data_IF_984629688118
#
_entry.id   IF_984629688118
#
_cell.length_a   1.000
_cell.length_b   1.000
_cell.length_c   1.000
_cell.angle_alpha   90.00
_cell.angle_beta   90.00
_cell.angle_gamma   90.00
#
_symmetry.space_group_name_H-M   'P 1'
#
loop_
_entity.id
_entity.type
_entity.pdbx_description
1 polymer ?
#
# COMPACT_ATOMS: atom_id res chain seq x y z
N UNK A 1 61.88 -44.56 38.39
CA UNK A 1 60.84 -44.09 37.53
C UNK A 1 59.49 -43.97 38.27
N UNK A 2 58.83 -42.83 38.24
CA UNK A 2 57.61 -42.03 38.02
C UNK A 2 57.65 -41.00 38.92
N UNK A 3 57.39 -39.75 38.24
CA UNK A 3 57.09 -38.68 38.69
C UNK A 3 55.43 -38.36 38.65
N UNK A 4 54.93 -37.94 40.11
CA UNK A 4 53.69 -37.39 40.27
C UNK A 4 53.97 -36.38 40.50
N UNK A 5 52.94 -35.57 39.58
CA UNK A 5 52.53 -34.00 39.62
C UNK A 5 51.84 -33.56 41.08
N UNK A 6 52.50 -32.68 41.72
CA UNK A 6 51.14 -32.10 42.30
C UNK A 6 50.92 -30.51 42.02
N UNK A 7 49.63 -30.68 41.49
CA UNK A 7 48.60 -29.79 41.10
C UNK A 7 47.58 -29.67 41.70
N UNK A 8 47.33 -29.12 43.21
CA UNK A 8 46.34 -28.61 43.65
C UNK A 8 46.41 -27.74 44.79
N UNK A 9 46.01 -26.51 44.23
CA UNK A 9 46.11 -25.17 45.44
C UNK A 9 46.18 -23.61 44.21
N UNK A 10 45.47 -23.15 43.24
CA UNK A 10 45.13 -21.61 42.73
C UNK A 10 43.68 -21.95 42.05
N UNK A 11 42.82 -22.27 42.57
CA UNK A 11 41.62 -22.07 41.69
C UNK A 11 40.79 -21.37 42.63
N UNK A 12 40.95 -21.88 44.02
CA UNK A 12 39.67 -20.41 44.66
C UNK A 12 39.52 -19.29 44.82
N UNK A 13 40.63 -18.85 44.37
CA UNK A 13 41.05 -16.87 44.07
C UNK A 13 40.23 -16.42 43.26
N UNK A 14 40.29 -16.83 41.79
CA UNK A 14 39.51 -16.58 40.61
C UNK A 14 37.56 -16.58 40.53
N UNK A 15 37.41 -17.68 41.73
CA UNK A 15 36.20 -17.65 40.73
C UNK A 15 34.75 -16.78 41.98
N UNK A 16 35.79 -16.61 43.04
CA UNK A 16 34.69 -15.03 43.91
C UNK A 16 35.05 -13.35 43.53
N UNK A 17 36.29 -13.49 42.75
CA UNK A 17 35.90 -12.09 42.12
C UNK A 17 35.17 -11.97 40.41
N UNK A 18 34.86 -13.20 39.75
CA UNK A 18 33.96 -13.85 38.73
C UNK A 18 32.65 -13.31 38.91
N UNK A 19 31.95 -14.00 40.08
CA UNK A 19 31.02 -13.41 40.54
C UNK A 19 30.46 -12.12 41.35
N UNK A 20 31.23 -11.33 41.74
CA UNK A 20 31.00 -10.32 42.27
C UNK A 20 30.55 -9.45 40.75
N UNK A 21 31.57 -10.12 39.84
CA UNK A 21 31.38 -8.92 38.41
C UNK A 21 29.89 -9.62 37.06
N UNK A 22 29.29 -10.39 37.51
CA UNK A 22 28.24 -11.17 37.05
C UNK A 22 27.00 -10.46 37.81
N UNK A 23 27.02 -10.11 39.36
CA UNK A 23 26.12 -9.45 39.71
C UNK A 23 25.85 -8.18 39.71
N UNK A 24 26.63 -7.32 39.54
CA UNK A 24 26.93 -5.81 39.03
C UNK A 24 26.50 -5.62 37.93
N UNK A 25 26.63 -6.69 37.03
CA UNK A 25 26.28 -6.75 35.18
C UNK A 25 24.69 -6.80 34.98
N UNK A 26 24.55 -7.85 36.12
CA UNK A 26 23.09 -8.16 35.96
C UNK A 26 22.06 -6.95 36.19
N UNK A 27 22.67 -6.18 37.26
CA UNK A 27 22.00 -5.63 38.15
C UNK A 27 21.72 -3.92 37.29
N UNK A 28 23.14 -3.48 36.69
CA UNK A 28 23.27 -2.53 35.61
C UNK A 28 22.17 -3.31 34.42
N UNK A 29 22.25 -4.49 34.05
CA UNK A 29 21.06 -4.86 32.99
C UNK A 29 19.68 -4.70 33.08
N UNK A 30 19.41 -5.03 34.42
CA UNK A 30 18.15 -4.61 35.06
C UNK A 30 17.65 -3.63 34.96
N UNK A 31 18.70 -2.27 35.46
CA UNK A 31 18.07 -1.21 35.49
C UNK A 31 18.02 -0.65 34.00
N UNK A 32 18.38 -0.99 33.26
CA UNK A 32 18.44 -0.66 31.90
C UNK A 32 17.05 -1.36 31.84
N UNK A 33 16.74 -2.52 31.62
CA UNK A 33 15.46 -2.85 31.06
C UNK A 33 14.01 -2.53 31.71
N UNK A 34 13.89 -1.60 33.01
CA UNK A 34 13.10 -1.03 33.28
C UNK A 34 12.35 0.24 32.64
N UNK A 35 13.75 1.35 32.60
CA UNK A 35 13.43 2.44 32.04
C UNK A 35 12.84 2.53 30.62
N UNK A 36 12.82 1.89 29.56
CA UNK A 36 12.37 1.79 28.52
C UNK A 36 10.87 1.81 28.44
N UNK A 37 10.55 0.39 29.22
CA UNK A 37 9.02 -0.16 29.32
C UNK A 37 7.77 0.98 29.80
N UNK A 38 8.45 1.95 30.69
CA UNK A 38 7.05 3.06 30.87
C UNK A 38 7.26 3.93 29.58
N UNK A 39 8.07 4.55 28.60
CA UNK A 39 8.13 4.54 28.19
C UNK A 39 7.40 4.60 26.53
N UNK A 40 7.25 3.31 26.76
CA UNK A 40 6.37 2.28 25.62
C UNK A 40 4.49 2.76 25.86
N UNK A 41 4.57 2.91 26.99
CA UNK A 41 3.16 3.26 27.30
C UNK A 41 2.34 4.96 26.48
N UNK A 42 2.96 5.61 26.35
CA UNK A 42 2.81 6.55 25.72
C UNK A 42 2.88 6.54 23.72
N UNK A 43 1.16 6.44 24.04
CA UNK A 43 -0.04 6.66 22.97
C UNK A 43 0.28 6.40 21.63
N UNK A 44 -0.11 5.09 20.93
CA UNK A 44 -0.05 5.06 20.25
C UNK A 44 -1.70 5.72 19.67
N UNK A 45 -1.75 6.84 19.79
CA UNK A 45 -2.16 8.08 18.68
C UNK A 45 -1.89 7.35 17.16
N UNK A 46 -2.76 6.04 16.77
CA UNK A 46 -3.01 6.02 15.44
C UNK A 46 -4.03 7.26 14.95
N UNK A 47 -3.40 8.08 14.53
CA UNK A 47 -3.53 8.66 13.70
C UNK A 47 -3.42 8.34 12.29
N UNK A 48 -4.77 7.87 11.97
CA UNK A 48 -5.00 7.39 10.88
C UNK A 48 -4.13 8.44 9.20
N UNK A 49 -3.64 7.99 9.30
CA UNK A 49 -2.64 8.61 7.41
C UNK A 49 -3.66 9.03 6.91
N UNK A 50 -4.85 8.27 6.46
CA UNK A 50 -5.87 8.62 5.96
C UNK A 50 -7.24 10.06 6.73
N UNK A 51 -7.38 9.72 8.11
CA UNK A 51 -7.81 10.97 8.43
C UNK A 51 -7.19 12.34 8.41
N UNK A 52 -5.83 12.29 8.77
CA UNK A 52 -5.18 13.79 8.72
C UNK A 52 -5.12 14.20 7.38
N UNK A 53 -5.05 13.29 6.18
CA UNK A 53 -5.10 13.56 4.78
C UNK A 53 -6.33 14.06 4.37
N UNK A 54 -7.37 13.14 4.77
CA UNK A 54 -8.71 13.56 4.32
C UNK A 54 -9.18 14.67 4.86
N UNK A 55 -8.59 15.65 6.27
CA UNK A 55 -9.11 17.00 6.52
C UNK A 55 -8.49 17.99 5.98
N UNK A 56 -7.20 17.60 5.84
CA UNK A 56 -6.12 18.70 4.82
C UNK A 56 -6.67 18.85 3.20
N UNK A 57 -6.86 17.94 2.54
CA UNK A 57 -7.72 17.33 0.89
C UNK A 57 -9.15 18.16 1.31
N UNK A 58 -10.09 18.19 2.36
CA UNK A 58 -11.43 18.97 2.37
C UNK A 58 -11.51 20.28 2.41
N UNK A 59 -9.97 20.73 2.62
CA UNK A 59 -10.06 22.49 2.89
C UNK A 59 -9.44 22.41 1.57
N UNK A 60 -8.26 21.81 1.01
CA UNK A 60 -7.66 22.32 -0.76
C UNK A 60 -8.87 22.00 -1.01
N UNK A 61 -9.96 20.92 -1.34
CA UNK A 61 -11.00 20.48 -2.03
C UNK A 61 -12.16 21.62 -2.12
N UNK A 62 -12.40 22.28 -0.81
CA UNK A 62 -13.40 23.42 -0.96
C UNK A 62 -12.68 24.46 -1.30
N UNK A 63 -11.24 25.09 -1.56
CA UNK A 63 -10.49 26.00 -1.71
C UNK A 63 -10.80 26.10 -3.43
N UNK A 64 -11.35 24.71 -4.42
CA UNK A 64 -11.23 24.76 -5.54
C UNK A 64 -12.65 24.19 -6.16
N UNK A 65 -13.51 24.76 -4.90
CA UNK A 65 -15.11 24.58 -5.98
C UNK A 65 -15.57 25.78 -6.48
N UNK A 66 -15.34 25.70 -7.72
CA UNK A 66 -15.63 26.44 -9.00
C UNK A 66 -16.99 25.66 -9.54
N UNK A 67 -18.11 26.11 -9.48
CA UNK A 67 -19.20 25.14 -9.70
C UNK A 67 -19.49 24.98 -11.16
N UNK A 68 -18.51 25.41 -11.64
CA UNK A 68 -18.15 25.35 -13.16
C UNK A 68 -17.34 23.72 -13.25
N UNK A 69 -16.86 23.06 -12.50
CA UNK A 69 -16.06 22.08 -12.35
C UNK A 69 -16.75 20.47 -13.08
N UNK A 70 -16.40 20.37 -14.32
CA UNK A 70 -17.12 18.91 -14.81
C UNK A 70 -16.93 18.11 -14.09
N UNK A 71 -15.88 17.90 -13.12
CA UNK A 71 -15.54 16.51 -12.45
C UNK A 71 -16.62 17.19 -10.60
N UNK A 72 -16.77 18.00 -10.51
CA UNK A 72 -18.24 18.21 -9.51
C UNK A 72 -19.13 17.30 -9.11
N UNK A 73 -19.67 15.87 -8.42
CA UNK A 73 -20.64 15.26 -8.55
C UNK A 73 -21.48 15.98 -7.17
N UNK A 74 -20.99 16.54 -6.76
CA UNK A 74 -21.75 17.16 -5.55
C UNK A 74 -20.75 17.20 -3.94
N UNK A 75 -21.50 18.07 -2.97
CA UNK A 75 -20.59 18.54 -1.72
C UNK A 75 -20.76 17.89 -0.87
N UNK A 76 -20.64 16.19 -0.86
CA UNK A 76 -20.31 15.50 0.21
C UNK A 76 -19.17 15.31 0.16
N UNK A 77 -19.31 14.77 1.90
CA UNK A 77 -17.94 14.11 2.74
C UNK A 77 -17.58 12.43 1.75
N UNK A 78 -16.29 12.43 1.47
CA UNK A 78 -15.54 10.99 1.18
C UNK A 78 -16.68 9.99 1.28
N UNK A 79 -16.67 9.37 0.11
CA UNK A 79 -18.11 8.16 0.63
C UNK A 79 -16.58 6.74 0.14
N UNK A 80 -16.95 5.85 1.69
CA UNK A 80 -16.16 4.81 1.33
C UNK A 80 -16.77 3.80 1.12
N UNK A 81 -15.90 3.27 -0.07
CA UNK A 81 -16.52 2.19 -0.90
C UNK A 81 -15.73 1.07 -0.46
N UNK A 82 -16.21 -0.47 -1.74
CA UNK A 82 -16.23 -2.03 -0.66
C UNK A 82 -14.17 -1.86 -0.83
N UNK A 83 -13.58 -2.96 0.30
CA UNK A 83 -12.52 -2.79 0.30
C UNK A 83 -11.78 -3.89 -0.77
N UNK A 84 -11.15 -3.44 -1.39
CA UNK A 84 -10.37 -4.63 -2.65
C UNK A 84 -9.09 -5.08 -1.92
N UNK A 85 -9.39 -6.67 -2.85
CA UNK A 85 -7.67 -7.08 -2.08
C UNK A 85 -7.27 -7.79 -3.54
N UNK A 86 -5.77 -6.99 -2.98
CA UNK A 86 -4.68 -7.50 -4.02
C UNK A 86 -3.59 -8.13 -3.08
N UNK A 87 -2.72 -8.69 -4.19
CA UNK A 87 -1.50 -9.11 -4.11
C UNK A 87 -0.53 -9.11 -4.02
N UNK A 88 1.03 -9.08 -3.47
CA UNK A 88 2.14 -8.12 -3.55
C UNK A 88 3.22 -9.51 -3.49
N UNK A 89 4.35 -9.04 -3.83
CA UNK A 89 5.65 -9.77 -3.83
C UNK A 89 6.24 -9.54 -2.21
N UNK A 90 6.14 -10.20 -1.29
CA UNK A 90 7.04 -10.20 -0.19
C UNK A 90 8.01 -11.43 -0.10
N UNK A 91 9.11 -11.30 0.09
CA UNK A 91 10.34 -12.11 0.07
C UNK A 91 10.07 -13.46 -1.10
N UNK A 92 9.65 -12.92 -1.89
CA UNK A 92 9.01 -13.78 -3.34
C UNK A 92 8.56 -15.08 -3.17
N UNK A 93 7.32 -14.32 -2.10
CA UNK A 93 6.08 -14.76 -2.08
C UNK A 93 5.11 -13.73 -2.31
N UNK A 94 3.92 -14.63 -2.88
CA UNK A 94 2.46 -13.45 -3.09
C UNK A 94 1.93 -13.54 -1.67
N UNK A 95 1.60 -12.39 -1.13
CA UNK A 95 0.95 -12.16 0.28
C UNK A 95 -0.33 -11.08 0.23
N UNK A 96 -1.53 -11.20 0.47
CA UNK A 96 -2.39 -10.17 -0.02
C UNK A 96 -2.27 -8.99 1.44
N UNK A 97 -2.49 -8.28 0.18
CA UNK A 97 -2.89 -6.90 1.34
C UNK A 97 -4.02 -6.09 0.33
N UNK A 98 -4.70 -5.84 1.80
CA UNK A 98 -6.02 -4.79 1.78
C UNK A 98 -6.11 -3.44 0.92
N UNK A 99 -6.51 -3.09 -0.25
CA UNK A 99 -6.40 -1.78 -0.54
C UNK A 99 -8.11 -1.17 0.04
N UNK A 100 -7.65 -0.16 0.79
CA UNK A 100 -9.13 0.23 1.12
C UNK A 100 -9.28 1.59 0.42
N UNK A 101 -10.55 1.65 -0.18
CA UNK A 101 -11.03 2.58 -1.36
C UNK A 101 -11.96 4.05 -0.87
N UNK A 102 -11.72 5.16 -1.47
CA UNK A 102 -12.86 6.37 -0.89
C UNK A 102 -13.12 7.30 -2.16
N UNK A 103 -14.51 7.29 -2.58
CA UNK A 103 -14.60 8.19 -2.96
C UNK A 103 -14.78 9.64 -3.05
N UNK A 104 -14.57 10.56 -3.52
CA UNK A 104 -14.47 12.07 -3.51
C UNK A 104 -14.94 12.36 -4.41
N UNK A 105 -16.51 12.65 -3.81
CA UNK A 105 -17.57 13.24 -5.25
C UNK A 105 -17.54 15.01 -5.58
N UNK A 106 -16.45 15.38 -4.56
CA UNK A 106 -16.28 17.03 -5.24
C UNK A 106 -15.40 17.38 -6.15
N UNK A 107 -14.51 16.18 -6.56
CA UNK A 107 -13.45 16.14 -7.38
C UNK A 107 -13.34 14.92 -8.24
N UNK A 108 -14.90 13.93 -8.02
CA UNK A 108 -14.91 12.95 -8.81
C UNK A 108 -13.31 11.78 -8.73
N UNK A 109 -12.98 11.75 -8.03
CA UNK A 109 -11.70 11.19 -7.62
C UNK A 109 -11.83 9.94 -6.13
N UNK A 110 -10.93 8.45 -7.00
CA UNK A 110 -11.55 7.52 -6.07
C UNK A 110 -9.91 7.01 -5.80
N UNK A 111 -9.53 7.35 -3.94
CA UNK A 111 -8.13 6.81 -3.18
C UNK A 111 -8.23 5.85 -2.81
N UNK A 112 -7.01 5.37 -3.23
CA UNK A 112 -6.52 3.35 -3.12
C UNK A 112 -5.68 3.46 -2.13
N UNK A 113 -6.20 3.40 -0.70
CA UNK A 113 -5.08 3.37 0.19
C UNK A 113 -4.91 2.25 0.80
N UNK A 114 -3.35 1.93 1.01
CA UNK A 114 -2.98 1.07 1.18
C UNK A 114 -1.58 0.86 1.92
N UNK A 115 -0.97 0.14 2.32
CA UNK A 115 0.35 -0.63 3.35
C UNK A 115 1.02 -1.84 3.10
N UNK A 116 2.26 -1.28 2.33
CA UNK A 116 3.43 -1.96 1.77
C UNK A 116 4.84 -1.90 3.62
N UNK A 117 4.52 -2.60 4.46
CA UNK A 117 5.42 -2.68 5.07
C UNK A 117 5.28 -1.98 6.28
N UNK A 118 6.23 -0.75 6.02
CA UNK A 118 6.09 0.20 6.77
C UNK A 118 5.42 1.61 6.04
N UNK A 119 5.54 1.40 4.85
CA UNK A 119 5.25 2.67 4.36
C UNK A 119 3.72 2.34 3.83
N UNK A 120 2.86 3.53 3.93
CA UNK A 120 1.72 4.04 3.59
C UNK A 120 1.85 4.34 2.14
N UNK A 121 0.44 4.09 0.97
CA UNK A 121 0.61 4.58 -0.24
C UNK A 121 -0.54 4.89 -0.30
N UNK A 122 -1.61 6.39 -1.09
CA UNK A 122 -2.71 6.47 -1.35
C UNK A 122 -2.31 6.81 -3.05
N UNK A 123 -3.08 6.08 -3.62
CA UNK A 123 -3.19 6.52 -5.32
C UNK A 123 -4.46 7.29 -5.51
N UNK A 124 -4.66 8.50 -6.10
CA UNK A 124 -5.41 9.30 -6.64
C UNK A 124 -5.71 8.76 -8.11
N UNK A 125 -7.11 8.30 -7.93
CA UNK A 125 -7.52 7.77 -9.84
C UNK A 125 -8.76 8.78 -9.69
N UNK A 126 -8.25 9.92 -10.82
CA UNK A 126 -9.73 10.67 -11.40
C UNK A 126 -10.01 9.48 -12.34
N UNK A 127 -11.15 10.08 -12.93
CA UNK A 127 -12.10 9.09 -13.95
C UNK A 127 -11.29 8.74 -14.99
N UNK A 128 -10.53 9.34 -15.92
CA UNK A 128 -9.93 9.35 -16.53
C UNK A 128 -8.88 7.96 -16.21
N UNK A 129 -8.12 8.02 -15.02
CA UNK A 129 -7.14 7.00 -14.94
C UNK A 129 -8.04 5.80 -14.40
N UNK A 130 -9.15 6.11 -13.92
CA UNK A 130 -10.30 4.89 -14.05
C UNK A 130 -10.56 4.28 -15.31
N UNK A 131 -10.88 4.97 -16.19
CA UNK A 131 -11.06 4.47 -17.41
C UNK A 131 -10.00 3.89 -18.21
N UNK A 132 -8.30 4.00 -17.98
CA UNK A 132 -7.25 4.01 -18.47
C UNK A 132 -7.70 2.23 -17.92
N UNK A 133 -7.47 2.56 -16.19
CA UNK A 133 -7.35 0.94 -15.68
C UNK A 133 -8.42 -0.12 -16.24
N UNK A 134 -9.37 0.54 -16.30
CA UNK A 134 -11.07 -0.80 -16.86
C UNK A 134 -10.28 -1.17 -18.13
N UNK A 135 -10.06 -0.21 -18.87
CA UNK A 135 -9.44 -0.71 -20.18
C UNK A 135 -8.39 -1.70 -20.18
N UNK A 136 -7.21 -1.83 -19.71
CA UNK A 136 -6.38 -2.25 -19.10
C UNK A 136 -6.62 -3.59 -18.45
N UNK A 137 -7.67 -3.70 -18.09
CA UNK A 137 -8.26 -4.63 -17.00
C UNK A 137 -8.72 -5.62 -18.26
N UNK A 138 -10.09 -4.90 -19.04
CA UNK A 138 -10.68 -5.89 -20.07
C UNK A 138 -9.79 -6.26 -21.36
N UNK A 139 -8.79 -5.56 -21.74
CA UNK A 139 -8.40 -6.14 -22.52
C UNK A 139 -7.25 -7.82 -21.61
N UNK A 140 -6.88 -7.90 -20.81
CA UNK A 140 -6.29 -8.52 -19.52
C UNK A 140 -6.98 -9.82 -19.80
N UNK A 141 -8.64 -9.63 -19.30
CA UNK A 141 -9.58 -10.75 -19.32
C UNK A 141 -9.80 -11.37 -20.33
N UNK A 142 -9.75 -10.25 -21.63
CA UNK A 142 -9.89 -10.89 -23.31
C UNK A 142 -8.86 -12.70 -22.89
N UNK A 143 -7.48 -11.55 -22.93
CA UNK A 143 -6.51 -12.60 -22.95
C UNK A 143 -6.53 -13.68 -22.31
N UNK A 144 -6.69 -13.29 -20.98
CA UNK A 144 -6.88 -14.92 -19.88
C UNK A 144 -8.04 -15.47 -20.38
N UNK A 145 -9.11 -15.05 -20.90
CA UNK A 145 -9.89 -16.13 -20.89
C UNK A 145 -10.06 -16.73 -22.10
N UNK A 146 -9.33 -16.28 -23.43
CA UNK A 146 -8.76 -16.70 -24.75
C UNK A 146 -7.20 -18.24 -23.94
N UNK A 147 -6.44 -17.37 -23.05
CA UNK A 147 -5.49 -18.57 -22.64
C UNK A 147 -6.03 -19.61 -21.90
N UNK A 148 -7.63 -19.39 -20.91
CA UNK A 148 -7.91 -20.67 -20.00
C UNK A 148 -8.58 -21.34 -21.29
N UNK A 149 -9.00 -20.70 -22.24
CA UNK A 149 -9.97 -21.43 -23.39
C UNK A 149 -8.89 -22.83 -24.28
N UNK A 150 -7.35 -22.49 -24.06
CA UNK A 150 -6.64 -23.07 -24.15
C UNK A 150 -5.57 -22.54 -25.62
N UNK A 151 -5.88 -21.46 -25.99
CA UNK A 151 -5.16 -20.25 -26.66
C UNK A 151 -3.41 -20.20 -26.09
N UNK A 152 -3.04 -20.60 -25.99
CA UNK A 152 -1.42 -20.26 -25.28
C UNK A 152 -0.47 -19.42 -25.79
N UNK A 153 -0.82 -18.84 -27.09
CA UNK A 153 -0.48 -17.27 -27.84
C UNK A 153 -1.11 -16.55 -27.26
N UNK A 154 -2.38 -16.59 -26.90
CA UNK A 154 -3.12 -15.47 -25.89
C UNK A 154 -2.44 -14.70 -25.02
N UNK A 155 -1.67 -15.27 -24.05
CA UNK A 155 -0.61 -14.82 -22.93
C UNK A 155 0.92 -15.25 -23.26
N UNK A 156 2.04 -14.46 -23.51
CA UNK A 156 2.62 -14.93 -23.33
C UNK A 156 3.81 -15.29 -22.23
N UNK A 157 4.26 -16.58 -21.98
CA UNK A 157 5.00 -17.14 -20.70
C UNK A 157 6.52 -16.03 -20.62
N UNK A 158 6.70 -15.69 -21.50
CA UNK A 158 8.06 -14.59 -21.60
C UNK A 158 7.04 -13.35 -21.10
N UNK A 159 8.29 -12.72 -20.01
CA UNK A 159 7.03 -12.09 -19.24
C UNK A 159 7.10 -10.32 -20.75
N UNK A 160 5.84 -9.94 -19.67
CA UNK A 160 5.40 -8.89 -21.04
C UNK A 160 6.56 -7.56 -20.70
N UNK A 161 7.36 -6.65 -21.68
CA UNK A 161 7.94 -6.08 -21.50
C UNK A 161 7.19 -4.46 -21.31
N UNK A 162 7.93 -3.97 -20.80
CA UNK A 162 6.91 -2.06 -20.80
C UNK A 162 6.61 -1.85 -22.41
N UNK A 163 6.94 -2.65 -23.50
CA UNK A 163 6.26 -2.55 -24.60
C UNK A 163 5.14 -3.01 -24.67
N UNK A 164 4.83 -4.12 -24.04
CA UNK A 164 3.38 -4.70 -24.00
C UNK A 164 2.81 -4.94 -22.96
N UNK A 165 2.73 -3.40 -21.86
CA UNK A 165 1.67 -3.14 -21.61
C UNK A 165 0.01 -3.08 -22.55
N UNK A 166 -0.77 -3.40 -21.21
CA UNK A 166 -1.96 -3.49 -22.28
C UNK A 166 -2.62 -1.69 -22.02
N UNK A 167 -1.77 -1.40 -21.33
CA UNK A 167 -2.30 0.10 -20.60
C UNK A 167 -1.34 0.95 -19.59
N UNK A 168 -1.47 3.06 -19.98
CA UNK A 168 -0.67 3.47 -19.27
C UNK A 168 -1.59 4.69 -18.91
N UNK A 169 -1.32 5.43 -17.90
CA UNK A 169 -1.92 6.56 -16.95
C UNK A 169 -0.88 7.06 -16.37
N UNK A 170 -1.05 8.31 -16.52
CA UNK A 170 -0.97 9.15 -14.68
C UNK A 170 -1.19 9.18 -13.80
N UNK A 171 -0.64 9.21 -12.34
CA UNK A 171 -1.62 9.02 -11.27
C UNK A 171 -0.91 10.18 -10.29
N UNK A 172 -1.49 10.67 -9.14
CA UNK A 172 -1.08 11.42 -8.22
C UNK A 172 -0.84 9.98 -7.21
N UNK A 173 0.52 10.04 -6.30
CA UNK A 173 0.82 9.53 -4.99
C UNK A 173 1.13 10.35 -4.27
N UNK A 174 0.50 9.31 -3.00
CA UNK A 174 0.99 9.73 -1.67
C UNK A 174 1.30 9.13 -1.18
N UNK A 175 2.82 9.15 -0.34
CA UNK A 175 3.51 7.85 0.36
C UNK A 175 4.23 8.14 1.52
N UNK A 176 4.64 7.64 2.54
CA UNK A 176 5.24 7.95 3.78
C UNK A 176 4.81 7.01 4.66
N UNK A 177 6.10 6.40 5.98
CA UNK A 177 6.44 5.92 6.97
C UNK A 177 5.79 7.05 7.55
N UNK A 178 5.22 6.37 9.05
CA UNK A 178 5.23 7.22 10.33
C UNK A 178 4.45 8.75 9.91
N UNK A 179 5.15 9.34 10.18
CA UNK A 179 4.57 11.18 10.20
C UNK A 179 5.03 11.51 9.11
N UNK A 180 5.79 10.94 8.32
CA UNK A 180 6.18 11.93 6.81
C UNK A 180 5.25 11.38 6.04
N UNK A 181 4.56 12.53 5.18
CA UNK A 181 3.93 12.28 4.15
C UNK A 181 4.02 13.63 3.46
N UNK A 182 4.63 12.67 1.74
CA UNK A 182 4.98 13.15 0.48
C UNK A 182 4.28 12.78 -0.23
N UNK A 183 4.25 13.53 -1.43
CA UNK A 183 3.32 13.23 -2.86
C UNK A 183 3.86 13.53 -4.05
N UNK A 184 3.65 13.01 -5.04
CA UNK A 184 3.94 13.39 -6.29
C UNK A 184 3.02 12.45 -7.65
N UNK A 185 3.77 13.27 -8.51
CA UNK A 185 2.99 12.77 -9.85
C UNK A 185 3.81 11.30 -10.04
N UNK A 186 3.52 10.60 -10.73
CA UNK A 186 4.09 8.98 -11.36
C UNK A 186 3.05 9.03 -12.65
N UNK A 187 4.14 7.49 -13.19
CA UNK A 187 2.94 6.75 -14.53
C UNK A 187 2.49 5.30 -13.58
N UNK A 188 1.99 5.48 -14.33
CA UNK A 188 1.26 3.81 -14.34
C UNK A 188 1.00 3.00 -15.41
N UNK A 189 1.56 1.51 -15.11
CA UNK A 189 1.12 0.84 -16.36
C UNK A 189 0.93 -0.63 -16.17
N UNK A 190 -0.43 -1.13 -16.86
CA UNK A 190 -0.85 -2.59 -16.65
C UNK A 190 -0.44 -3.52 -17.56
N UNK A 191 -0.32 -4.59 -16.92
CA UNK A 191 0.92 -5.58 -17.57
C UNK A 191 0.20 -6.92 -17.34
N UNK A 192 0.55 -8.30 -17.18
CA UNK A 192 0.04 -9.11 -16.82
C UNK A 192 1.48 -10.03 -16.96
N UNK A 193 1.58 -11.08 -15.60
CA UNK A 193 2.54 -11.76 -14.66
C UNK A 193 2.69 -13.06 -14.78
N UNK A 194 3.37 -14.39 -15.24
CA UNK A 194 3.08 -15.52 -14.95
C UNK A 194 3.79 -15.69 -13.31
N UNK A 195 2.93 -15.95 -12.27
CA UNK A 195 3.58 -15.80 -11.38
C UNK A 195 3.75 -17.67 -10.73
N UNK A 196 2.80 -17.92 -9.29
CA UNK A 196 2.73 -19.08 -8.14
C UNK A 196 2.24 -20.30 -9.72
N UNK A 197 2.57 -21.55 -9.61
CA UNK A 197 2.26 -22.32 -10.33
C UNK A 197 1.76 -22.12 -11.94
N UNK A 198 2.61 -20.81 -12.65
CA UNK A 198 2.46 -20.10 -14.13
C UNK A 198 1.24 -20.02 -14.12
N UNK A 199 0.59 -19.24 -13.22
CA UNK A 199 -0.59 -18.94 -13.55
C UNK A 199 -0.34 -17.30 -13.59
N UNK A 200 -1.08 -16.96 -14.43
CA UNK A 200 -1.21 -15.32 -14.75
C UNK A 200 -1.85 -14.88 -14.09
N UNK A 201 -1.45 -13.52 -13.73
CA UNK A 201 -1.59 -12.45 -12.68
C UNK A 201 -1.88 -10.91 -13.76
N UNK A 202 -2.78 -10.21 -13.41
CA UNK A 202 -2.75 -9.05 -13.96
C UNK A 202 -1.79 -7.84 -13.39
N UNK A 203 -1.12 -7.09 -13.64
CA UNK A 203 0.08 -6.28 -12.82
C UNK A 203 -0.45 -4.88 -12.89
N UNK A 204 -0.85 -3.95 -11.53
CA UNK A 204 -0.69 -2.52 -11.80
C UNK A 204 0.37 -1.98 -11.47
N UNK A 205 1.08 -1.46 -11.99
CA UNK A 205 2.72 -1.02 -11.96
C UNK A 205 2.76 0.76 -11.39
N UNK A 206 2.42 1.05 -10.53
CA UNK A 206 3.03 2.89 -10.00
C UNK A 206 4.62 2.34 -10.25
N UNK A 207 5.36 3.44 -11.06
CA UNK A 207 6.43 3.59 -11.11
C UNK A 207 7.21 4.81 -9.97
N UNK A 208 8.51 4.85 -9.44
CA UNK A 208 8.34 5.97 -8.59
C UNK A 208 8.24 7.53 -9.03
N UNK A 209 7.87 7.82 -7.84
CA UNK A 209 7.39 9.38 -8.01
C UNK A 209 8.01 10.34 -6.99
N UNK A 210 8.70 11.41 -8.07
CA UNK A 210 9.76 12.32 -7.24
C UNK A 210 8.51 12.97 -6.10
N UNK A 211 8.61 13.35 -5.02
CA UNK A 211 8.36 14.45 -3.90
C UNK A 211 7.66 15.96 -4.71
N UNK A 212 6.98 16.39 -4.35
CA UNK A 212 6.64 18.03 -4.99
C UNK A 212 7.45 18.95 -4.01
N UNK A 213 7.76 18.75 -2.95
CA UNK A 213 8.18 19.55 -2.61
C UNK A 213 9.91 19.24 -1.74
N UNK A 214 10.47 18.01 -2.20
CA UNK A 214 11.70 17.49 -2.16
C UNK A 214 12.75 16.13 -2.97
N UNK A 215 12.71 17.08 -4.45
CA UNK A 215 12.90 16.38 -5.71
C UNK A 215 14.45 15.39 -5.33
N UNK A 216 15.35 15.22 -3.89
CA UNK A 216 16.05 14.30 -3.61
C UNK A 216 15.27 12.99 -3.22
N UNK A 217 14.31 13.22 -3.12
CA UNK A 217 13.08 11.86 -2.46
C UNK A 217 11.88 11.51 -3.50
N UNK A 218 12.31 9.89 -3.38
CA UNK A 218 11.45 8.95 -4.76
C UNK A 218 10.65 8.52 -3.98
N UNK A 219 9.42 7.98 -4.16
CA UNK A 219 8.48 6.64 -3.66
C UNK A 219 9.00 5.58 -4.18
N UNK A 220 9.06 4.40 -3.62
CA UNK A 220 9.55 3.16 -4.22
C UNK A 220 8.68 2.78 -5.07
N UNK A 221 9.24 1.81 -6.12
CA UNK A 221 7.96 1.47 -7.13
C UNK A 221 6.98 0.66 -6.35
N UNK A 222 5.54 0.63 -6.66
CA UNK A 222 4.57 -0.57 -6.36
C UNK A 222 3.98 -1.51 -7.42
N UNK A 223 4.17 -2.42 -6.95
CA UNK A 223 3.04 -3.32 -7.88
C UNK A 223 2.31 -4.41 -7.05
N UNK A 224 1.03 -4.12 -7.56
CA UNK A 224 0.19 -4.91 -7.24
C UNK A 224 -0.48 -5.65 -8.19
N UNK A 225 -0.91 -7.04 -7.79
CA UNK A 225 -0.94 -8.30 -8.76
C UNK A 225 -2.06 -8.64 -8.20
N UNK A 226 -3.29 -8.80 -9.10
CA UNK A 226 -4.67 -9.23 -9.23
C UNK A 226 -5.11 -10.55 -9.86
N UNK A 227 -6.26 -11.35 -9.43
CA UNK A 227 -6.76 -12.63 -9.67
C UNK A 227 -8.02 -11.75 -10.35
N UNK A 228 -8.03 -12.53 -11.78
CA UNK A 228 -9.32 -12.27 -12.16
C UNK A 228 -10.64 -11.99 -11.27
N UNK A 229 -11.02 -12.60 -10.42
CA UNK A 229 -12.23 -12.03 -9.59
C UNK A 229 -11.52 -10.89 -8.70
N UNK A 230 -10.55 -10.71 -8.41
CA UNK A 230 -10.18 -9.31 -7.14
C UNK A 230 -10.22 -7.96 -8.67
N UNK A 231 -10.00 -8.57 -9.72
CA UNK A 231 -10.15 -7.29 -10.87
C UNK A 231 -11.86 -6.81 -11.45
N UNK A 232 -12.76 -8.31 -10.83
CA UNK A 232 -14.30 -7.86 -11.45
C UNK A 232 -14.67 -7.34 -9.99
N UNK A 233 -13.90 -7.19 -8.87
CA UNK A 233 -14.44 -6.53 -7.82
C UNK A 233 -14.06 -5.06 -7.75
N UNK A 234 -12.70 -5.46 -8.60
CA UNK A 234 -12.19 -3.95 -8.39
C UNK A 234 -12.86 -3.20 -9.57
N UNK A 235 -13.41 -3.19 -10.75
CA UNK A 235 -14.16 -2.60 -11.65
C UNK A 235 -15.56 -2.42 -10.99
N UNK A 236 -16.12 -3.40 -10.43
CA UNK A 236 -17.26 -2.92 -10.14
C UNK A 236 -17.67 -1.92 -8.79
N UNK A 237 -16.70 -2.03 -8.07
CA UNK A 237 -16.13 -0.90 -6.96
C UNK A 237 -15.93 0.62 -7.49
N UNK A 238 -15.16 0.36 -8.48
CA UNK A 238 -14.92 2.05 -9.19
C UNK A 238 -15.21 2.58 -10.41
N UNK A 239 -16.15 1.85 -11.14
CA UNK A 239 -16.88 2.22 -12.45
C UNK A 239 -17.70 3.56 -12.13
N UNK A 240 -17.60 4.97 -13.10
CA UNK A 240 -18.15 5.81 -12.81
C UNK A 240 -19.56 5.77 -12.80
N UNK A 241 -20.61 4.47 -12.90
CA UNK A 241 -21.91 4.70 -13.09
C UNK A 241 -22.31 4.21 -11.75
N UNK A 242 -21.54 3.22 -11.23
CA UNK A 242 -21.65 2.87 -10.02
C UNK A 242 -21.60 4.43 -8.77
N UNK A 243 -20.29 4.71 -8.87
CA UNK A 243 -20.10 6.43 -7.94
C UNK A 243 -21.13 7.24 -8.44
N UNK A 244 -21.78 7.45 -9.26
CA UNK A 244 -22.76 7.92 -9.66
C UNK A 244 -24.36 7.66 -8.84
N UNK A 245 -24.44 6.61 -9.20
CA UNK A 245 -25.29 5.97 -8.63
C UNK A 245 -25.22 6.18 -6.55
N UNK A 246 -24.16 6.03 -5.88
CA UNK A 246 -24.25 6.43 -5.15
C UNK A 246 -24.30 7.62 -4.59
N UNK A 247 -23.99 8.50 -5.44
CA UNK A 247 -23.94 10.87 -5.25
C UNK A 247 -25.69 10.45 -5.18
N UNK A 248 -26.44 9.92 -6.40
CA UNK A 248 -27.56 10.34 -6.29
C UNK A 248 -28.26 9.42 -5.41
N UNK A 249 -28.15 8.47 -4.61
CA UNK A 249 -28.82 7.58 -3.51
C UNK A 249 -28.71 9.03 -2.20
N UNK A 250 -27.71 9.36 -1.77
CA UNK A 250 -27.09 10.51 -1.34
C UNK A 250 -28.09 12.02 -1.52
N UNK A 251 -27.82 11.95 -2.44
CA UNK A 251 -28.50 13.07 -2.30
C UNK A 251 -30.11 13.25 -2.45
N UNK A 252 -30.78 11.96 -2.87
CA UNK A 252 -32.25 11.76 -2.68
C UNK A 252 -32.51 11.61 -1.11
N UNK A 253 -31.52 10.80 -0.12
CA UNK A 253 -31.69 10.75 1.14
C UNK A 253 -32.03 12.31 2.19
N UNK A 254 -30.66 13.19 1.76
CA UNK A 254 -30.87 14.60 1.83
C UNK A 254 -31.87 15.36 1.45
N UNK A 255 -32.60 14.98 0.42
CA UNK A 255 -33.66 15.93 0.42
C UNK A 255 -35.32 15.02 0.65
N UNK A 256 -35.01 14.16 1.52
CA UNK A 256 -36.64 13.29 2.18
C UNK A 256 -36.68 13.99 3.53
N UNK A 257 -36.09 14.88 4.05
CA UNK A 257 -36.31 15.34 5.44
C UNK A 257 -37.32 16.84 5.35
#
# INVERSE_FOLDING_TARGET
>A
MCKGNCVTFCWAGSYINNMKRYITAALVCALFLVVPLSLFFMSCKSSSFALRDSQERKQAAVRNINAENPDFLGDFDPIRLEDVMALRVVFGKLKPTRIRLYFLPRTNVVEAYLRDGMNAYALLFTQKEREALSEGITLYTRDYQAYAAGDKNAMNVRAPSAKNAYNRGSLTVGWGAASTVRNGKTEFRTNYEFLEKGKPYFVFTAEPADDSEDQDAQSPVLHLYFSPSQLEKLINTVNQDVLQEKVDELSQEAFSF
#
